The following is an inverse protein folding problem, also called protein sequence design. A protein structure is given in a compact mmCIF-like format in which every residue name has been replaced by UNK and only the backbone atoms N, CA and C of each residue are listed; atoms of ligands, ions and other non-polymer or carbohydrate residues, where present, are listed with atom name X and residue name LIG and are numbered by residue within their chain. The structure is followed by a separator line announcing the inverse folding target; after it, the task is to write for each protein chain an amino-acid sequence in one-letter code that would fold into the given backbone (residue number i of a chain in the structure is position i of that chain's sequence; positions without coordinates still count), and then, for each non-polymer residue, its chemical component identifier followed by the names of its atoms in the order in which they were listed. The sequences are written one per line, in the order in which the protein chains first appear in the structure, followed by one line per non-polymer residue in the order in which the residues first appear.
data_IF_492230265815
#
_entry.id   IF_492230265815
#
_cell.length_a   1.000
_cell.length_b   1.000
_cell.length_c   1.000
_cell.angle_alpha   90.00
_cell.angle_beta   90.00
_cell.angle_gamma   90.00
#
_symmetry.space_group_name_H-M   'P 1'
#
loop_
_entity.id
_entity.type
_entity.pdbx_description
1 polymer ?
#
# COMPACT_ATOMS: atom_id res chain seq x y z
N UNK A 1 -31.93 -12.23 -56.50
CA UNK A 1 -30.86 -11.72 -55.70
C UNK A 1 -30.48 -11.57 -54.46
N UNK A 2 -29.48 -12.47 -54.01
CA UNK A 2 -28.81 -12.22 -52.54
C UNK A 2 -27.66 -12.83 -52.41
N UNK A 3 -26.68 -11.81 -52.22
CA UNK A 3 -25.57 -12.36 -52.62
C UNK A 3 -24.58 -13.17 -50.72
N UNK A 4 -24.02 -14.16 -50.99
CA UNK A 4 -22.89 -14.84 -49.70
C UNK A 4 -22.23 -13.41 -49.09
N UNK A 5 -21.66 -13.92 -47.89
CA UNK A 5 -20.55 -14.96 -47.51
C UNK A 5 -21.13 -15.75 -46.45
N UNK A 6 -20.22 -17.16 -46.08
CA UNK A 6 -19.75 -17.74 -45.20
C UNK A 6 -18.36 -18.84 -45.27
N UNK A 7 -17.78 -18.45 -44.07
CA UNK A 7 -16.38 -19.26 -44.11
C UNK A 7 -16.45 -20.29 -43.54
N UNK A 8 -15.43 -21.75 -44.27
CA UNK A 8 -15.67 -22.77 -44.13
C UNK A 8 -14.77 -22.93 -42.81
N UNK A 9 -15.06 -24.60 -42.35
CA UNK A 9 -13.96 -25.17 -41.59
C UNK A 9 -13.50 -26.48 -42.20
N UNK A 10 -12.35 -27.01 -41.94
CA UNK A 10 -11.77 -28.77 -42.11
C UNK A 10 -11.88 -29.25 -40.99
N UNK A 11 -11.65 -30.53 -41.00
CA UNK A 11 -11.70 -31.46 -40.06
C UNK A 11 -10.77 -32.98 -39.96
N UNK A 12 -10.24 -33.47 -39.25
CA UNK A 12 -10.15 -34.36 -38.47
C UNK A 12 -8.92 -35.60 -39.63
N UNK A 13 -8.85 -36.71 -39.17
CA UNK A 13 -8.45 -37.35 -38.32
C UNK A 13 -7.00 -38.54 -38.78
N UNK A 14 -6.69 -39.59 -37.79
CA UNK A 14 -6.93 -40.08 -36.52
C UNK A 14 -5.97 -40.92 -35.85
N UNK A 15 -5.86 -41.69 -34.47
CA UNK A 15 -4.38 -42.76 -34.36
C UNK A 15 -4.45 -42.28 -32.43
N UNK A 16 -4.54 -43.49 -32.23
CA UNK A 16 -4.64 -44.01 -31.20
C UNK A 16 -3.98 -45.18 -30.44
N UNK A 17 -3.12 -45.49 -28.97
CA UNK A 17 -2.87 -46.30 -28.49
C UNK A 17 -1.60 -47.30 -28.24
N UNK A 18 -1.07 -47.42 -27.55
CA UNK A 18 -1.37 -48.06 -26.20
C UNK A 18 0.62 -48.13 -25.43
N UNK A 19 -0.06 -48.45 -24.31
CA UNK A 19 1.25 -48.10 -23.03
C UNK A 19 1.95 -49.18 -22.47
N UNK A 20 3.23 -48.71 -22.32
CA UNK A 20 3.90 -49.38 -21.10
C UNK A 20 5.83 -49.39 -21.02
N UNK A 21 6.06 -48.69 -19.67
CA UNK A 21 6.78 -48.67 -18.70
C UNK A 21 8.32 -50.04 -19.11
N UNK A 22 9.51 -49.29 -19.32
CA UNK A 22 10.61 -49.58 -18.84
C UNK A 22 12.04 -48.75 -18.72
N UNK A 23 13.00 -49.00 -17.68
CA UNK A 23 14.46 -48.62 -17.81
C UNK A 23 15.14 -50.12 -17.74
N UNK A 24 16.87 -50.08 -18.28
CA UNK A 24 17.69 -49.58 -17.49
C UNK A 24 18.86 -48.98 -18.60
N UNK A 25 19.89 -48.48 -18.42
CA UNK A 25 21.37 -48.38 -18.97
C UNK A 25 21.65 -47.72 -19.84
N UNK A 26 23.01 -47.72 -20.43
CA UNK A 26 24.34 -47.07 -19.74
C UNK A 26 25.17 -47.04 -20.59
N UNK A 27 26.59 -46.76 -20.04
CA UNK A 27 28.07 -46.91 -20.98
C UNK A 27 27.75 -45.62 -21.95
N UNK A 28 29.13 -44.62 -21.54
CA UNK A 28 30.51 -44.24 -22.56
C UNK A 28 29.73 -43.37 -24.06
N UNK A 29 30.99 -42.66 -24.41
CA UNK A 29 32.45 -41.66 -23.86
C UNK A 29 32.11 -40.16 -24.01
N UNK A 30 33.09 -39.41 -23.28
CA UNK A 30 34.65 -39.24 -23.60
C UNK A 30 34.99 -39.29 -24.95
N UNK A 31 36.21 -38.22 -24.98
CA UNK A 31 36.38 -36.61 -24.82
C UNK A 31 36.58 -35.54 -25.68
N UNK A 32 37.17 -34.32 -25.41
CA UNK A 32 37.96 -33.76 -25.19
C UNK A 32 38.00 -32.16 -25.34
N UNK A 33 38.44 -31.42 -23.47
CA UNK A 33 40.06 -31.13 -23.56
C UNK A 33 40.28 -29.81 -24.53
N UNK A 34 40.18 -28.57 -24.13
CA UNK A 34 40.89 -28.12 -22.85
C UNK A 34 40.95 -26.62 -22.26
N UNK A 35 41.26 -26.83 -20.89
CA UNK A 35 41.31 -24.74 -20.83
C UNK A 35 40.29 -23.83 -20.54
N UNK A 36 39.95 -23.65 -19.66
CA UNK A 36 41.22 -22.19 -18.31
C UNK A 36 40.82 -22.34 -17.27
N UNK A 37 41.69 -22.67 -16.46
CA UNK A 37 41.35 -22.22 -14.55
C UNK A 37 41.90 -20.85 -14.18
N UNK A 38 40.51 -20.54 -13.78
CA UNK A 38 40.47 -19.65 -12.84
C UNK A 38 39.76 -19.72 -11.26
N UNK A 39 40.44 -20.42 -10.63
CA UNK A 39 39.09 -20.33 -9.07
C UNK A 39 38.97 -19.26 -8.21
N UNK A 40 38.18 -18.39 -9.10
CA UNK A 40 37.24 -17.49 -8.19
C UNK A 40 36.70 -17.76 -7.24
N UNK A 41 37.01 -18.30 -5.79
CA UNK A 41 37.35 -18.90 -4.72
C UNK A 41 35.71 -18.52 -4.07
N UNK A 42 34.68 -19.43 -3.55
CA UNK A 42 33.32 -19.17 -3.30
C UNK A 42 33.35 -17.92 -2.00
N UNK A 43 32.57 -16.98 -2.58
CA UNK A 43 32.46 -15.81 -1.35
C UNK A 43 30.81 -16.31 -0.35
N UNK A 44 31.12 -17.77 0.13
CA UNK A 44 30.06 -17.70 1.10
C UNK A 44 30.27 -16.34 1.84
N UNK A 45 29.66 -15.26 1.59
CA UNK A 45 29.48 -14.26 2.59
C UNK A 45 27.89 -13.94 2.67
N UNK A 46 27.51 -14.92 3.60
CA UNK A 46 26.22 -14.17 4.90
C UNK A 46 26.10 -13.25 4.86
N UNK A 47 25.80 -12.52 3.86
CA UNK A 47 25.31 -11.06 3.75
C UNK A 47 24.44 -10.74 5.67
N UNK A 48 24.51 -10.43 6.88
CA UNK A 48 23.41 -9.59 6.95
C UNK A 48 22.45 -8.82 6.49
N UNK A 49 21.43 -8.69 6.69
CA UNK A 49 20.38 -7.81 6.18
C UNK A 49 20.71 -6.56 6.77
N UNK A 50 21.30 -5.57 5.74
CA UNK A 50 22.00 -4.44 6.59
C UNK A 50 20.36 -3.22 7.42
N UNK A 51 20.67 -3.33 8.49
CA UNK A 51 19.87 -2.79 9.65
C UNK A 51 20.22 -1.41 9.03
N UNK A 52 19.39 -0.72 9.49
CA UNK A 52 19.41 0.76 9.71
C UNK A 52 20.84 1.51 10.83
N UNK A 53 21.59 2.73 10.74
CA UNK A 53 21.58 3.11 9.71
C UNK A 53 21.84 3.36 8.05
N UNK A 54 21.56 3.71 7.37
CA UNK A 54 22.32 4.39 5.97
C UNK A 54 22.65 5.43 5.88
N UNK A 55 23.83 6.08 4.89
CA UNK A 55 24.72 6.88 5.12
C UNK A 55 24.73 7.56 3.29
N UNK A 56 24.77 9.14 3.00
CA UNK A 56 24.49 9.47 1.94
C UNK A 56 25.11 10.86 1.45
N UNK A 57 25.45 11.17 0.24
CA UNK A 57 26.15 12.80 0.23
C UNK A 57 25.49 13.78 1.02
N UNK A 58 26.43 15.17 1.05
CA UNK A 58 25.76 16.58 1.65
C UNK A 58 25.31 15.85 3.40
N UNK A 59 26.02 14.47 4.23
CA UNK A 59 25.30 14.44 5.38
C UNK A 59 24.16 13.76 5.62
N UNK A 60 23.84 13.59 4.42
CA UNK A 60 22.26 12.60 4.61
C UNK A 60 21.73 11.72 5.07
N UNK A 61 21.12 11.15 6.00
CA UNK A 61 21.13 9.91 6.42
C UNK A 61 19.38 9.20 6.72
N UNK A 62 19.77 7.71 6.92
CA UNK A 62 18.18 7.41 7.03
C UNK A 62 18.55 6.75 8.62
N UNK A 63 17.96 6.70 9.68
CA UNK A 63 17.92 6.48 10.98
C UNK A 63 16.85 5.61 11.15
N UNK A 64 17.34 4.51 12.42
CA UNK A 64 16.30 4.24 13.39
C UNK A 64 15.77 4.68 14.63
N UNK A 65 15.42 5.71 14.89
CA UNK A 65 15.01 6.42 15.84
C UNK A 65 14.05 6.23 16.77
N UNK A 66 14.17 5.03 17.99
CA UNK A 66 13.14 4.52 18.76
C UNK A 66 12.96 5.62 20.24
N UNK A 67 13.80 6.53 20.05
CA UNK A 67 14.17 6.98 21.50
C UNK A 67 14.33 9.18 21.56
N UNK A 68 13.53 9.68 20.72
CA UNK A 68 13.32 10.74 20.67
C UNK A 68 12.04 11.36 21.43
N UNK A 69 11.92 12.27 21.73
CA UNK A 69 10.70 13.24 21.99
C UNK A 69 9.88 13.29 20.52
N UNK A 70 8.53 13.00 20.77
CA UNK A 70 7.76 12.99 19.35
C UNK A 70 7.29 14.32 19.66
N UNK A 71 7.87 15.66 19.07
CA UNK A 71 7.75 17.04 19.73
C UNK A 71 6.92 17.84 18.94
N UNK A 72 5.98 16.81 17.44
CA UNK A 72 5.01 17.31 17.47
C UNK A 72 3.51 16.86 17.73
N UNK A 73 2.83 17.27 18.47
CA UNK A 73 1.24 17.30 19.09
C UNK A 73 0.55 16.32 18.25
N UNK A 74 0.42 16.31 16.88
CA UNK A 74 -0.16 15.44 15.86
C UNK A 74 0.11 14.12 15.19
N UNK A 75 0.91 13.72 15.47
CA UNK A 75 2.43 12.67 15.77
C UNK A 75 1.90 12.06 16.82
N UNK A 76 1.56 12.72 18.23
CA UNK A 76 1.08 11.87 19.52
C UNK A 76 -0.51 11.39 19.28
N UNK A 77 -0.89 12.51 18.86
CA UNK A 77 -2.41 12.13 18.21
C UNK A 77 -2.63 10.89 17.65
N UNK A 78 -1.45 10.84 16.77
CA UNK A 78 -1.66 9.97 15.49
C UNK A 78 -1.36 8.21 16.06
N UNK A 79 -0.56 8.43 17.15
CA UNK A 79 0.18 6.86 17.67
C UNK A 79 -0.79 6.61 18.34
N UNK A 80 -1.73 7.64 19.34
CA UNK A 80 -2.80 7.60 20.44
C UNK A 80 -4.18 6.63 19.32
N UNK A 81 -4.28 7.38 18.59
CA UNK A 81 -5.34 6.74 17.76
C UNK A 81 -4.73 5.75 16.70
N UNK A 82 -4.10 5.01 16.82
CA UNK A 82 -3.39 3.95 16.63
C UNK A 82 -3.41 2.90 17.09
N UNK A 83 -2.82 3.05 18.71
CA UNK A 83 -3.01 2.28 19.71
C UNK A 83 -4.16 1.96 20.26
N UNK A 84 -5.38 2.96 20.14
CA UNK A 84 -6.59 2.65 20.73
C UNK A 84 -7.18 1.37 19.26
N UNK A 85 -6.70 1.82 18.26
CA UNK A 85 -7.34 0.84 17.14
C UNK A 85 -6.58 -0.52 17.48
N UNK A 86 -5.68 -0.84 17.65
CA UNK A 86 -4.56 -1.60 18.02
C UNK A 86 -5.62 -2.82 19.68
N UNK A 87 -5.80 -1.78 20.11
CA UNK A 87 -6.43 -2.44 21.45
C UNK A 87 -8.11 -2.43 21.19
N UNK A 88 -8.58 -2.84 20.23
CA UNK A 88 -10.11 -2.88 19.29
C UNK A 88 -10.66 -1.73 19.82
N UNK A 89 -10.54 -0.31 20.13
CA UNK A 89 -11.80 0.31 20.56
C UNK A 89 -11.95 1.66 19.01
N UNK A 90 -13.24 1.52 18.83
CA UNK A 90 -14.19 1.78 17.59
C UNK A 90 -13.75 1.65 16.31
N UNK A 91 -13.36 0.10 16.13
CA UNK A 91 -12.84 -0.73 14.79
C UNK A 91 -14.16 -1.31 14.11
N UNK A 92 -14.90 -1.28 14.78
CA UNK A 92 -16.42 -1.85 14.34
C UNK A 92 -17.70 -0.86 14.28
N UNK A 93 -17.88 -0.86 12.93
CA UNK A 93 -19.69 -0.29 12.64
C UNK A 93 -20.98 -0.54 13.61
N UNK A 94 -21.37 -0.11 14.31
CA UNK A 94 -22.31 -0.03 15.29
C UNK A 94 -23.21 -1.09 14.33
N UNK A 95 -23.73 -0.30 13.49
CA UNK A 95 -24.50 -0.99 13.02
C UNK A 95 -24.91 -2.33 12.37
N UNK A 96 -23.66 -3.20 12.12
CA UNK A 96 -22.89 -4.44 11.59
C UNK A 96 -23.10 -5.70 13.30
N UNK A 97 -23.08 -4.82 13.95
CA UNK A 97 -23.22 -5.51 15.42
C UNK A 97 -24.00 -6.60 15.95
N UNK A 98 -25.15 -6.50 15.15
CA UNK A 98 -26.63 -7.29 15.50
C UNK A 98 -26.38 -8.78 14.96
N UNK A 99 -25.46 -8.66 13.23
CA UNK A 99 -25.25 -9.52 12.36
C UNK A 99 -24.23 -10.40 13.34
N UNK A 100 -23.10 -9.44 13.54
CA UNK A 100 -21.31 -10.06 14.02
C UNK A 100 -22.33 -11.04 15.37
N UNK A 101 -22.96 -10.40 16.14
CA UNK A 101 -23.63 -11.30 17.38
C UNK A 101 -23.84 -12.75 16.85
N UNK A 102 -24.45 -12.34 15.32
CA UNK A 102 -25.36 -13.87 15.29
C UNK A 102 -23.85 -15.06 14.24
N UNK A 103 -22.92 -14.56 14.16
CA UNK A 103 -21.92 -15.35 13.07
C UNK A 103 -20.81 -15.36 14.59
N UNK A 104 -20.70 -15.05 15.35
CA UNK A 104 -19.60 -15.20 17.01
C UNK A 104 -20.94 -16.57 17.60
N UNK A 105 -20.58 -17.63 17.50
CA UNK A 105 -21.39 -18.73 17.94
C UNK A 105 -20.91 -18.83 19.69
N UNK A 106 -21.47 -18.65 20.08
CA UNK A 106 -21.38 -18.73 22.11
C UNK A 106 -20.56 -19.95 22.38
N UNK A 107 -18.90 -19.85 22.84
CA UNK A 107 -17.98 -20.68 22.55
C UNK A 107 -16.64 -20.20 22.07
N UNK A 108 -16.54 -19.48 20.97
CA UNK A 108 -15.67 -19.02 20.26
C UNK A 108 -15.17 -17.50 20.34
N UNK A 109 -14.07 -17.60 20.27
CA UNK A 109 -12.83 -16.67 21.24
C UNK A 109 -13.15 -15.09 20.73
N UNK A 110 -13.57 -14.50 21.83
CA UNK A 110 -14.06 -12.66 21.23
C UNK A 110 -15.26 -12.31 22.04
N UNK A 111 -15.89 -12.94 23.21
CA UNK A 111 -16.68 -11.53 23.66
C UNK A 111 -16.96 -10.00 22.63
N UNK A 112 -17.29 -9.57 22.03
CA UNK A 112 -17.39 -8.61 21.50
C UNK A 112 -18.47 -7.64 22.91
N UNK A 113 -17.74 -6.09 22.80
CA UNK A 113 -17.33 -5.01 23.70
C UNK A 113 -17.75 -3.57 23.32
N UNK A 114 -18.30 -3.26 23.66
CA UNK A 114 -19.37 -1.96 23.65
C UNK A 114 -18.38 -0.65 23.10
N UNK A 115 -17.39 -0.86 23.68
CA UNK A 115 -16.10 -0.14 23.23
C UNK A 115 -15.37 -0.40 21.93
N UNK A 116 -15.79 -1.60 21.23
CA UNK A 116 -15.26 -1.89 19.92
C UNK A 116 -16.48 -0.88 18.96
N UNK A 117 -17.50 -0.86 19.15
CA UNK A 117 -17.88 -0.19 17.97
C UNK A 117 -18.75 1.49 18.13
N UNK A 118 -18.29 1.93 16.99
CA UNK A 118 -18.56 3.43 16.90
C UNK A 118 -19.26 3.78 15.56
N UNK A 119 -19.78 4.62 16.39
CA UNK A 119 -21.35 4.84 15.16
C UNK A 119 -20.80 5.94 13.98
N UNK A 120 -21.13 5.11 12.88
CA UNK A 120 -20.78 5.22 11.48
C UNK A 120 -22.04 5.80 10.81
N UNK A 121 -23.68 6.30 11.56
CA UNK A 121 -24.16 7.07 10.52
C UNK A 121 -23.83 8.27 9.49
N UNK A 122 -24.04 8.01 8.61
CA UNK A 122 -23.79 8.81 7.48
C UNK A 122 -24.95 10.15 7.45
N UNK A 123 -24.15 11.79 7.06
CA UNK A 123 -25.10 12.79 7.33
C UNK A 123 -25.95 12.67 6.33
N UNK A 124 -27.01 13.10 6.60
CA UNK A 124 -28.26 13.67 5.22
C UNK A 124 -27.68 14.13 4.02
N UNK A 125 -26.37 14.68 3.92
CA UNK A 125 -25.76 15.04 2.70
C UNK A 125 -24.89 13.83 1.97
N UNK A 126 -24.16 13.41 2.98
CA UNK A 126 -23.22 12.19 2.41
C UNK A 126 -23.77 10.61 1.68
N UNK A 127 -25.07 10.56 2.18
CA UNK A 127 -26.39 9.73 1.69
C UNK A 127 -26.53 10.13 0.37
N UNK A 128 -26.82 11.05 -0.17
CA UNK A 128 -27.26 11.56 -1.49
C UNK A 128 -25.88 11.50 -2.55
N UNK A 129 -24.76 11.31 -2.00
CA UNK A 129 -23.74 11.93 -2.90
C UNK A 129 -23.18 10.52 -3.39
N UNK A 130 -22.77 9.65 -2.44
CA UNK A 130 -22.57 8.37 -2.07
C UNK A 130 -23.26 7.27 -1.26
N UNK A 131 -24.29 6.39 -2.02
CA UNK A 131 -24.66 5.07 -0.67
C UNK A 131 -23.04 4.08 0.04
N UNK A 132 -23.79 4.24 1.63
CA UNK A 132 -22.58 3.92 1.71
C UNK A 132 -23.18 2.04 2.13
N UNK A 133 -21.95 1.23 1.93
CA UNK A 133 -22.26 -0.09 1.28
C UNK A 133 -23.61 -1.48 2.66
N UNK A 134 -24.26 -2.11 2.08
CA UNK A 134 -24.84 -2.94 3.02
C UNK A 134 -24.62 -3.14 4.35
N UNK A 135 -25.30 -3.58 5.13
CA UNK A 135 -24.58 -4.24 6.40
C UNK A 135 -24.27 -5.71 6.29
N UNK A 136 -24.77 -6.15 5.30
CA UNK A 136 -24.94 -7.79 4.71
C UNK A 136 -23.44 -7.62 3.48
N UNK A 137 -23.25 -6.72 3.05
CA UNK A 137 -21.77 -6.13 1.68
C UNK A 137 -20.88 -6.28 2.92
N UNK A 138 -21.12 -5.31 3.79
CA UNK A 138 -19.33 -5.22 4.31
C UNK A 138 -19.00 -6.54 5.49
N UNK A 139 -20.26 -7.23 5.96
CA UNK A 139 -19.98 -8.58 6.18
C UNK A 139 -19.28 -9.58 5.36
N UNK A 140 -19.93 -9.92 4.36
CA UNK A 140 -19.88 -10.59 3.31
C UNK A 140 -18.48 -10.10 2.46
N UNK A 141 -17.91 -9.30 2.62
CA UNK A 141 -16.48 -8.73 1.86
C UNK A 141 -15.27 -8.94 3.39
N UNK A 142 -15.59 -8.37 4.14
CA UNK A 142 -14.63 -8.99 5.11
C UNK A 142 -14.03 -10.54 5.35
N UNK A 143 -15.53 -10.77 5.59
CA UNK A 143 -16.08 -12.35 5.75
C UNK A 143 -14.68 -13.00 4.68
N UNK A 144 -14.77 -12.63 3.46
CA UNK A 144 -14.34 -13.26 2.32
C UNK A 144 -12.88 -12.74 2.01
N UNK A 145 -12.48 -12.08 2.63
CA UNK A 145 -11.04 -11.40 2.80
C UNK A 145 -10.45 -12.41 3.86
N UNK A 146 -10.77 -12.64 5.01
CA UNK A 146 -10.53 -12.87 6.17
C UNK A 146 -10.71 -15.04 6.05
N UNK A 147 -11.36 -15.20 4.90
CA UNK A 147 -11.17 -16.68 4.27
C UNK A 147 -10.22 -16.88 3.36
N UNK A 148 -9.63 -15.66 2.34
CA UNK A 148 -8.75 -15.83 1.55
C UNK A 148 -7.40 -15.21 2.38
N UNK A 149 -7.21 -14.63 3.29
CA UNK A 149 -6.11 -14.45 4.38
C UNK A 149 -5.50 -16.20 4.66
N UNK A 150 -6.75 -16.92 5.34
CA UNK A 150 -6.36 -17.70 6.12
C UNK A 150 -5.94 -18.97 5.11
N UNK A 151 -6.55 -18.78 3.53
CA UNK A 151 -6.15 -19.58 2.79
C UNK A 151 -4.90 -19.34 2.13
N UNK A 152 -4.15 -18.02 1.91
CA UNK A 152 -2.94 -17.67 1.31
C UNK A 152 -2.31 -18.09 2.76
N UNK A 153 -2.15 -17.99 3.82
CA UNK A 153 -1.21 -18.44 5.14
C UNK A 153 -0.85 -20.05 4.94
N UNK A 154 -2.15 -20.66 4.69
CA UNK A 154 -2.34 -22.17 4.94
C UNK A 154 -1.46 -22.68 3.39
N UNK A 155 -2.00 -22.02 2.49
CA UNK A 155 -0.72 -22.40 0.93
C UNK A 155 0.52 -22.12 1.03
N UNK A 156 0.93 -21.24 1.57
CA UNK A 156 2.16 -20.50 1.75
C UNK A 156 2.20 -19.39 0.57
N UNK A 157 1.17 -19.28 0.15
CA UNK A 157 1.26 -18.41 -0.82
C UNK A 157 2.24 -17.02 -1.03
N UNK A 158 2.70 -16.55 -2.52
CA UNK A 158 3.53 -15.55 -2.59
C UNK A 158 2.46 -14.15 -2.70
N UNK A 159 3.56 -12.99 -2.05
CA UNK A 159 3.40 -11.88 -2.06
C UNK A 159 1.88 -11.20 -2.94
N UNK A 160 2.32 -11.95 -4.10
CA UNK A 160 1.60 -11.05 -5.47
C UNK A 160 -0.40 -11.73 -5.05
N UNK A 161 -0.42 -12.94 -4.46
CA UNK A 161 -1.71 -13.95 -4.31
C UNK A 161 -1.94 -13.30 -2.68
N UNK A 162 -1.87 -12.88 -1.82
CA UNK A 162 -1.62 -11.53 -0.38
C UNK A 162 -2.27 -9.99 -1.83
N UNK A 163 -1.54 -9.90 -2.38
CA UNK A 163 -2.01 -8.32 -2.50
C UNK A 163 -3.39 -8.61 -3.58
N UNK A 164 -3.35 -9.54 -4.35
CA UNK A 164 -4.96 -9.47 -5.12
C UNK A 164 -5.74 -10.55 -4.31
N UNK A 165 -5.91 -10.81 -3.32
CA UNK A 165 -6.86 -11.25 -3.01
C UNK A 165 -6.94 -11.32 -1.49
N UNK A 166 -6.27 -10.47 -0.95
CA UNK A 166 -6.28 -9.91 0.71
C UNK A 166 -6.44 -8.56 1.04
N UNK A 167 -5.05 -7.80 0.04
CA UNK A 167 -4.28 -6.39 0.08
C UNK A 167 -5.19 -5.99 -0.72
N UNK A 168 -5.84 -5.70 -1.50
CA UNK A 168 -5.82 -4.95 -2.65
C UNK A 168 -7.87 -5.09 -2.33
N UNK A 169 -8.48 -6.35 -2.03
CA UNK A 169 -9.92 -6.20 -1.28
C UNK A 169 -10.51 -4.87 0.03
N UNK A 170 -9.48 -5.34 0.47
CA UNK A 170 -9.60 -4.59 1.93
C UNK A 170 -8.94 -2.85 1.83
N UNK A 171 -8.59 -2.44 0.89
CA UNK A 171 -8.15 -1.43 0.50
C UNK A 171 -9.14 -0.78 -0.61
N UNK A 172 -9.87 -1.57 -1.28
CA UNK A 172 -11.36 -1.09 -1.50
C UNK A 172 -12.08 -0.83 -1.08
N UNK A 173 -12.63 -1.68 0.00
CA UNK A 173 -13.14 -1.64 1.29
C UNK A 173 -13.29 -0.40 2.06
N UNK A 174 -11.67 -0.03 2.07
CA UNK A 174 -12.18 1.34 2.62
C UNK A 174 -12.41 2.58 1.75
N UNK A 175 -11.99 2.82 0.29
CA UNK A 175 -12.02 3.88 -0.42
C UNK A 175 -13.84 3.76 -1.10
N UNK A 176 -14.16 2.74 -1.01
CA UNK A 176 -15.92 2.46 -2.22
C UNK A 176 -16.65 1.96 -1.20
N UNK A 177 -16.53 1.40 0.53
CA UNK A 177 -17.92 1.24 1.01
C UNK A 177 -17.94 1.68 2.16
N UNK A 178 -16.56 2.21 3.38
CA UNK A 178 -16.25 2.69 4.06
C UNK A 178 -16.44 4.57 4.25
N UNK A 179 -17.72 4.58 3.39
CA UNK A 179 -17.48 5.86 3.92
C UNK A 179 -18.55 6.88 4.78
N UNK A 180 -17.45 7.19 6.04
CA UNK A 180 -17.91 7.84 7.37
C UNK A 180 -17.57 9.09 7.68
N UNK A 181 -17.78 10.00 6.45
CA UNK A 181 -17.43 11.24 6.48
C UNK A 181 -17.28 12.29 5.39
N UNK A 182 -17.09 13.78 5.51
CA UNK A 182 -17.24 14.45 4.49
C UNK A 182 -15.70 13.98 3.32
N UNK A 183 -15.84 14.96 2.18
CA UNK A 183 -14.29 14.58 1.19
C UNK A 183 -13.71 13.64 1.39
N UNK A 184 -14.05 12.08 1.74
CA UNK A 184 -13.80 10.93 1.75
C UNK A 184 -12.96 9.92 0.38
N UNK A 185 -14.08 10.55 -0.37
CA UNK A 185 -14.10 10.12 -1.88
C UNK A 185 -12.57 10.60 -2.59
N UNK A 186 -11.92 12.05 -2.01
CA UNK A 186 -10.78 12.55 -2.41
C UNK A 186 -9.51 11.68 -2.24
N UNK A 187 -9.58 10.70 -1.80
CA UNK A 187 -8.49 9.35 -0.95
C UNK A 187 -9.18 8.33 -1.61
N UNK A 188 -8.02 7.87 -3.02
CA UNK A 188 -8.37 6.33 -3.27
C UNK A 188 -7.10 5.68 -3.57
N UNK A 189 -7.02 4.22 -4.25
CA UNK A 189 -6.02 3.71 -3.91
C UNK A 189 -5.38 3.44 -5.57
N UNK A 190 -3.83 2.96 -5.51
CA UNK A 190 -3.28 2.26 -6.76
C UNK A 190 -1.94 1.60 -6.42
N UNK A 191 -2.13 0.34 -7.20
CA UNK A 191 -0.62 -0.70 -6.93
C UNK A 191 0.21 0.41 -7.92
N UNK A 192 1.24 0.16 -7.68
CA UNK A 192 2.86 1.10 -7.62
C UNK A 192 3.80 0.49 -8.13
N UNK A 193 3.70 -1.25 -7.90
CA UNK A 193 4.73 -2.28 -8.05
C UNK A 193 5.90 -1.77 -8.96
N UNK A 194 5.31 -1.07 -10.38
CA UNK A 194 6.21 -1.24 -11.81
C UNK A 194 6.30 0.92 -11.46
N UNK A 195 6.21 1.49 -10.69
CA UNK A 195 6.79 2.83 -10.72
C UNK A 195 7.83 2.62 -10.57
N UNK A 196 8.40 4.06 -10.49
CA UNK A 196 10.03 3.90 -10.04
C UNK A 196 10.07 5.56 -9.40
N UNK A 197 10.69 5.94 -7.98
CA UNK A 197 11.05 7.21 -7.88
C UNK A 197 12.08 7.51 -8.66
N UNK A 198 12.05 9.20 -9.07
CA UNK A 198 13.29 10.24 -10.10
C UNK A 198 13.92 10.11 -9.02
N UNK A 199 15.49 9.62 -9.66
CA UNK A 199 16.51 9.64 -8.82
C UNK A 199 16.98 10.63 -8.42
N UNK A 200 16.80 12.07 -8.81
CA UNK A 200 17.05 13.55 -8.53
C UNK A 200 16.53 13.61 -7.25
N UNK A 201 15.87 12.99 -6.48
CA UNK A 201 15.30 12.64 -5.35
C UNK A 201 16.22 11.98 -4.33
N UNK A 202 16.57 11.10 -4.98
CA UNK A 202 17.82 9.42 -4.10
C UNK A 202 18.84 10.44 -3.36
N UNK A 203 19.09 9.73 -2.24
CA UNK A 203 20.13 9.82 -1.52
C UNK A 203 21.03 8.77 -0.58
N UNK A 204 21.08 7.84 -1.32
CA UNK A 204 21.33 6.65 -0.80
C UNK A 204 22.47 5.83 -1.84
N UNK A 205 23.48 4.74 -1.35
CA UNK A 205 23.91 4.21 -2.31
C UNK A 205 23.35 2.77 -2.39
N UNK A 206 22.26 2.61 -1.31
CA UNK A 206 21.27 1.55 -1.73
C UNK A 206 20.64 1.78 -2.91
N UNK A 207 20.09 0.57 -3.44
CA UNK A 207 19.13 0.80 -4.79
C UNK A 207 17.83 1.68 -4.09
N UNK A 208 17.20 2.46 -5.03
CA UNK A 208 16.23 3.13 -5.24
C UNK A 208 14.91 1.80 -4.94
N UNK A 209 13.95 2.23 -3.74
CA UNK A 209 12.81 1.61 -3.46
C UNK A 209 11.56 1.85 -4.23
N UNK A 210 10.85 0.52 -4.35
CA UNK A 210 9.70 1.06 -4.97
C UNK A 210 8.55 0.48 -3.46
N UNK A 211 6.82 0.78 -3.50
CA UNK A 211 6.19 -0.14 -3.14
C UNK A 211 4.91 -0.73 -3.41
N UNK A 212 4.55 -1.68 -2.76
CA UNK A 212 3.58 -2.14 -3.48
C UNK A 212 2.28 -1.17 -3.82
N UNK A 213 1.89 -0.71 -3.28
CA UNK A 213 0.84 0.90 -3.46
C UNK A 213 1.06 1.92 -2.76
N UNK A 214 0.63 2.84 -3.29
CA UNK A 214 0.14 4.34 -2.52
C UNK A 214 -1.43 4.40 -2.64
N UNK A 215 -1.71 5.15 -1.54
CA UNK A 215 -3.13 6.25 -0.91
C UNK A 215 -2.74 7.28 -2.32
N UNK A 216 -3.39 7.94 -2.82
CA UNK A 216 -3.25 8.95 -3.75
C UNK A 216 -4.84 9.67 -3.78
N UNK A 217 -4.24 11.37 -3.56
CA UNK A 217 -5.37 12.48 -2.99
C UNK A 217 -5.63 12.39 -4.47
N UNK A 218 -7.00 12.40 -5.02
CA UNK A 218 -7.83 13.10 -6.06
C UNK A 218 -7.78 14.96 -6.01
N UNK A 219 -7.14 15.37 -7.17
CA UNK A 219 -7.26 16.90 -6.92
C UNK A 219 -8.43 17.28 -7.70
N UNK A 220 -9.17 18.11 -7.40
CA UNK A 220 -10.61 18.88 -7.56
C UNK A 220 -10.24 18.74 -9.13
N UNK A 221 -11.34 18.30 -9.93
CA UNK A 221 -11.35 17.75 -11.46
C UNK A 221 -11.12 19.05 -12.55
N UNK A 222 -9.42 18.99 -12.69
CA UNK A 222 -9.01 19.77 -13.84
C UNK A 222 -10.44 19.23 -14.92
N UNK A 223 -10.89 20.15 -15.27
CA UNK A 223 -12.27 20.43 -17.10
C UNK A 223 -11.04 19.47 -17.71
N UNK A 224 -11.85 18.34 -17.89
CA UNK A 224 -10.99 17.86 -19.26
C UNK A 224 -12.20 18.54 -20.40
N UNK A 225 -11.37 19.05 -21.74
CA UNK A 225 -11.95 20.20 -22.56
C UNK A 225 -12.85 19.04 -23.57
N UNK A 226 -13.96 19.07 -23.07
CA UNK A 226 -14.75 18.62 -24.09
C UNK A 226 -14.53 18.19 -25.48
N UNK A 227 -13.85 19.23 -25.91
CA UNK A 227 -13.79 19.44 -27.47
C UNK A 227 -12.10 19.42 -27.32
N UNK A 228 -11.39 18.63 -28.34
CA UNK A 228 -10.09 18.06 -28.53
C UNK A 228 -9.32 19.43 -28.90
N UNK A 229 -10.24 20.49 -29.37
CA UNK A 229 -9.54 22.35 -29.73
C UNK A 229 -9.44 22.84 -28.73
N UNK A 230 -9.96 22.69 -27.35
CA UNK A 230 -10.08 23.55 -26.40
C UNK A 230 -8.81 22.81 -25.19
N UNK A 231 -8.11 22.08 -25.83
CA UNK A 231 -6.79 22.13 -25.10
C UNK A 231 -5.57 22.74 -25.45
N UNK A 232 -5.63 23.54 -24.37
CA UNK A 232 -4.34 24.25 -24.04
C UNK A 232 -3.03 23.63 -24.86
N UNK A 233 -1.83 24.43 -25.10
CA UNK A 233 -0.92 24.39 -25.44
C UNK A 233 -0.39 23.70 -23.61
N UNK A 234 -0.83 23.03 -23.10
CA UNK A 234 -0.64 22.38 -21.29
C UNK A 234 1.02 21.96 -21.72
N UNK A 235 2.23 22.70 -22.26
CA UNK A 235 3.85 22.04 -22.33
C UNK A 235 3.82 21.32 -21.31
N UNK A 236 3.30 21.41 -19.78
CA UNK A 236 3.89 20.88 -18.69
C UNK A 236 2.05 20.14 -17.46
N UNK A 237 2.22 18.88 -18.05
CA UNK A 237 1.45 18.43 -17.03
C UNK A 237 1.89 18.37 -15.53
N UNK A 238 1.20 18.96 -14.47
CA UNK A 238 1.71 19.06 -13.13
C UNK A 238 1.94 17.91 -12.71
N UNK A 239 3.13 18.35 -11.85
CA UNK A 239 3.74 17.22 -10.98
C UNK A 239 3.78 17.07 -9.48
N UNK A 240 2.87 16.36 -8.92
CA UNK A 240 2.69 16.39 -7.51
C UNK A 240 3.40 14.94 -6.75
N UNK A 241 4.11 14.70 -7.41
CA UNK A 241 5.06 13.83 -6.68
C UNK A 241 6.54 12.97 -7.39
N UNK A 242 7.33 12.46 -6.74
CA UNK A 242 8.64 12.09 -7.55
C UNK A 242 8.86 11.01 -8.49
N UNK A 243 6.99 10.34 -8.19
CA UNK A 243 7.82 9.25 -9.19
C UNK A 243 8.20 9.36 -10.59
N UNK A 244 8.95 8.84 -11.70
CA UNK A 244 8.78 8.52 -12.99
C UNK A 244 7.64 9.07 -14.00
N UNK A 245 6.86 8.41 -13.05
CA UNK A 245 5.51 8.23 -14.35
C UNK A 245 4.60 9.09 -14.47
N UNK A 246 4.50 9.42 -15.51
CA UNK A 246 3.61 10.63 -15.85
C UNK A 246 1.87 10.49 -15.87
N UNK A 247 1.59 9.54 -15.68
CA UNK A 247 0.08 10.11 -14.88
C UNK A 247 -0.09 9.86 -13.47
N UNK A 248 0.68 8.96 -12.82
CA UNK A 248 0.79 9.05 -11.31
C UNK A 248 1.28 10.35 -11.38
N UNK A 249 2.36 11.22 -11.70
CA UNK A 249 2.37 12.72 -11.19
C UNK A 249 1.24 13.44 -11.28
N UNK A 250 -0.17 13.22 -11.47
CA UNK A 250 -0.89 14.12 -11.73
C UNK A 250 -1.87 14.32 -10.27
N UNK A 251 -1.20 13.24 -9.30
CA UNK A 251 -1.88 12.71 -8.14
C UNK A 251 -0.89 12.81 -6.70
N UNK A 252 -1.14 13.90 -6.06
CA UNK A 252 -0.59 13.92 -4.74
C UNK A 252 -0.58 12.37 -3.78
N UNK A 253 0.43 12.28 -3.05
CA UNK A 253 0.62 10.52 -2.44
C UNK A 253 0.29 11.10 -1.32
N UNK A 254 -0.46 10.20 -0.70
CA UNK A 254 -0.54 10.48 0.73
C UNK A 254 -0.03 9.00 2.24
N UNK A 255 -0.01 7.95 1.65
CA UNK A 255 0.15 6.85 2.41
C UNK A 255 1.08 6.23 1.27
N UNK A 256 2.02 5.42 2.00
CA UNK A 256 2.82 4.42 0.85
C UNK A 256 2.67 3.16 1.57
N UNK A 257 2.00 1.84 0.65
CA UNK A 257 1.92 0.28 1.48
C UNK A 257 3.47 -0.33 1.01
N UNK A 258 4.13 -0.92 1.43
CA UNK A 258 5.13 -2.30 1.16
C UNK A 258 4.42 -3.21 2.16
N UNK A 259 4.20 -4.28 1.57
CA UNK A 259 3.49 -5.12 1.45
C UNK A 259 4.64 -6.47 1.37
N UNK A 260 4.64 -8.01 2.46
CA UNK A 260 5.89 -8.66 1.96
C UNK A 260 5.02 -10.38 2.54
N UNK A 261 5.22 -11.11 1.66
CA UNK A 261 4.91 -12.56 2.13
C UNK A 261 5.13 -12.76 3.52
N UNK A 262 4.46 -13.49 3.83
CA UNK A 262 4.53 -14.40 5.37
C UNK A 262 6.03 -14.84 5.73
N UNK A 263 6.56 -14.42 6.52
CA UNK A 263 7.96 -14.70 6.87
C UNK A 263 9.12 -13.69 5.70
N UNK A 264 8.83 -13.07 5.20
CA UNK A 264 9.43 -11.78 4.98
C UNK A 264 10.05 -11.32 6.23
N UNK A 265 11.15 -10.28 5.94
CA UNK A 265 11.95 -9.57 6.41
C UNK A 265 11.58 -7.73 6.83
N UNK A 266 10.29 -8.09 8.12
CA UNK A 266 10.15 -6.75 8.13
C UNK A 266 10.72 -5.35 8.33
N UNK A 267 12.16 -5.62 8.92
CA UNK A 267 13.17 -4.90 9.17
C UNK A 267 13.56 -3.49 7.43
N UNK A 268 13.70 -4.87 6.50
CA UNK A 268 13.92 -4.58 5.10
C UNK A 268 12.88 -3.83 4.43
N UNK A 269 11.81 -4.14 5.07
CA UNK A 269 10.50 -3.16 4.29
C UNK A 269 10.41 -2.03 4.84
N UNK A 270 10.62 -1.87 6.37
CA UNK A 270 10.98 -0.64 6.95
C UNK A 270 11.68 0.39 6.63
N UNK A 271 13.15 -0.37 5.80
CA UNK A 271 14.00 0.51 5.66
C UNK A 271 13.99 1.09 3.59
N UNK A 272 13.19 -0.02 3.37
CA UNK A 272 12.84 0.31 1.92
C UNK A 272 11.49 1.20 1.81
N UNK A 273 10.65 1.91 2.66
CA UNK A 273 9.71 3.08 3.04
C UNK A 273 10.22 3.87 3.45
N UNK A 274 11.34 3.65 4.22
CA UNK A 274 12.45 4.83 4.99
C UNK A 274 13.21 5.12 3.60
N UNK A 275 13.45 4.63 2.64
CA UNK A 275 14.23 5.04 1.43
C UNK A 275 13.41 5.87 0.35
N UNK A 276 12.28 4.98 0.24
CA UNK A 276 11.12 5.94 0.12
C UNK A 276 10.62 6.84 -0.12
N UNK A 277 10.59 7.29 1.80
CA UNK A 277 9.86 8.37 2.13
C UNK A 277 11.03 9.71 2.43
N UNK A 278 12.28 9.02 2.58
CA UNK A 278 13.54 10.34 2.23
C UNK A 278 13.28 10.75 0.92
N UNK A 279 13.10 9.85 -0.09
CA UNK A 279 12.85 10.84 -1.34
C UNK A 279 11.62 12.01 -1.31
N UNK A 280 10.43 11.03 -1.30
CA UNK A 280 9.43 11.85 -0.66
C UNK A 280 9.78 13.49 -0.40
N UNK A 281 10.63 13.45 0.98
CA UNK A 281 11.20 14.49 1.89
C UNK A 281 11.99 15.63 0.58
N UNK A 282 12.68 14.71 0.33
CA UNK A 282 13.30 15.59 -1.20
C UNK A 282 12.44 16.47 -2.16
N UNK A 283 11.80 15.96 -2.11
CA UNK A 283 10.64 16.53 -3.31
C UNK A 283 9.82 17.71 -2.50
N UNK A 284 9.26 17.30 -1.23
CA UNK A 284 8.85 17.95 -0.72
C UNK A 284 9.75 19.44 -0.09
N UNK A 285 10.66 19.17 -0.32
CA UNK A 285 12.04 20.34 -0.07
C UNK A 285 12.03 21.00 -0.86
N UNK A 286 12.03 20.55 -2.42
CA UNK A 286 12.70 21.26 -3.53
C UNK A 286 10.98 22.05 -4.04
N UNK A 287 10.04 21.74 -3.38
CA UNK A 287 8.71 22.24 -3.97
C UNK A 287 8.53 23.74 -2.67
N UNK A 288 8.68 23.29 -1.95
CA UNK A 288 7.65 23.97 -0.41
C UNK A 288 8.98 24.64 0.41
N UNK A 289 10.49 24.25 0.20
CA UNK A 289 11.15 24.93 1.23
C UNK A 289 11.51 23.65 2.75
N UNK A 290 12.13 24.32 3.82
CA UNK A 290 12.48 23.57 5.01
C UNK A 290 11.69 24.24 5.90
N UNK A 291 11.32 25.73 5.99
CA UNK A 291 9.90 25.99 6.85
C UNK A 291 8.64 25.36 6.36
N UNK A 292 8.13 24.86 5.80
CA UNK A 292 6.94 23.85 5.33
C UNK A 292 6.99 22.66 5.37
N UNK A 293 8.33 21.97 5.19
CA UNK A 293 8.48 20.25 5.40
C UNK A 293 8.62 20.32 7.05
N UNK A 294 8.55 20.93 7.96
CA UNK A 294 8.87 21.05 9.19
C UNK A 294 8.04 20.72 9.79
N UNK A 295 6.40 22.06 9.39
CA UNK A 295 5.37 22.08 10.10
C UNK A 295 4.61 21.00 9.60
N UNK A 296 4.47 19.98 8.47
CA UNK A 296 4.27 18.98 8.07
C UNK A 296 4.47 18.05 9.15
N UNK A 297 5.88 17.94 9.71
CA UNK A 297 6.11 17.19 10.98
C UNK A 297 6.54 15.63 10.51
N UNK A 298 5.34 14.83 9.80
CA UNK A 298 6.00 13.22 9.94
C UNK A 298 5.24 13.04 8.09
N UNK A 299 5.71 11.67 7.66
CA UNK A 299 4.91 10.88 7.18
C UNK A 299 4.94 9.50 7.59
N UNK A 300 3.43 9.22 7.24
CA UNK A 300 2.68 7.96 7.60
C UNK A 300 3.14 6.67 6.26
N UNK A 301 3.31 5.71 6.93
CA UNK A 301 3.68 4.39 5.91
C UNK A 301 2.96 3.45 6.35
N UNK A 302 2.65 2.19 5.53
CA UNK A 302 2.37 0.98 6.00
C UNK A 302 3.04 0.02 5.78
N UNK A 303 3.47 -0.81 6.69
CA UNK A 303 4.32 -2.17 6.37
C UNK A 303 3.10 -3.25 6.79
N UNK A 304 2.74 -4.13 5.90
CA UNK A 304 2.10 -5.74 5.65
C UNK A 304 2.82 -6.92 5.80
N UNK A 305 2.29 -7.31 6.31
CA UNK A 305 3.35 -8.86 6.65
C UNK A 305 2.63 -10.09 7.08
N UNK A 306 1.97 -10.78 5.63
CA UNK A 306 0.77 -11.65 5.30
C UNK A 306 -0.24 -11.27 6.12
N UNK A 307 -0.92 -11.44 7.09
CA UNK A 307 -1.60 -11.11 8.42
C UNK A 307 -1.74 -9.95 8.64
N UNK A 308 -0.70 -9.29 9.55
CA UNK A 308 -0.43 -8.55 10.09
C UNK A 308 -0.14 -7.16 9.40
N UNK A 309 -0.82 -6.03 9.59
CA UNK A 309 -0.48 -4.56 9.51
C UNK A 309 -0.01 -3.53 10.35
N UNK A 310 1.33 -2.78 10.21
CA UNK A 310 1.54 -2.16 10.63
C UNK A 310 1.92 -0.74 10.48
N UNK A 311 1.47 0.41 11.48
CA UNK A 311 1.75 1.69 10.77
C UNK A 311 3.40 1.86 11.21
N UNK A 312 4.05 2.79 9.52
CA UNK A 312 5.28 2.82 9.95
C UNK A 312 5.65 4.47 9.96
N UNK A 313 6.22 5.22 10.95
CA UNK A 313 6.11 6.77 10.77
C UNK A 313 7.42 7.26 10.47
N UNK A 314 7.88 8.05 9.27
CA UNK A 314 9.14 8.92 9.23
C UNK A 314 8.87 10.02 9.62
N UNK A 315 9.98 10.49 10.06
CA UNK A 315 9.84 12.04 10.34
C UNK A 315 11.58 12.77 9.93
N UNK A 316 11.80 14.15 9.41
CA UNK A 316 13.05 14.37 9.04
C UNK A 316 13.68 16.11 9.98
N UNK A 317 14.77 15.75 10.08
CA UNK A 317 15.54 16.85 10.52
C UNK A 317 16.75 17.07 10.02
N UNK A 318 16.37 18.24 8.95
CA UNK A 318 17.68 18.46 8.30
C UNK A 318 18.06 17.24 7.62
N UNK A 319 19.10 16.95 7.61
CA UNK A 319 19.46 16.07 5.96
C UNK A 319 19.22 14.51 6.62
N UNK A 320 18.84 14.32 7.97
CA UNK A 320 18.26 12.98 8.32
C UNK A 320 17.03 13.06 8.43
N UNK A 321 16.52 11.76 8.22
CA UNK A 321 15.30 11.05 7.70
C UNK A 321 15.28 9.78 9.27
N UNK A 322 14.27 9.97 9.61
CA UNK A 322 14.37 8.86 11.05
C UNK A 322 13.09 8.18 10.99
N UNK A 323 13.38 6.61 10.66
CA UNK A 323 12.12 5.46 11.10
C UNK A 323 11.59 5.64 11.98
N UNK A 324 10.47 6.41 12.57
CA UNK A 324 10.77 6.26 14.30
C UNK A 324 9.43 5.54 15.27
N UNK A 325 9.05 5.01 14.18
CA UNK A 325 7.51 4.01 15.03
C UNK A 325 7.45 2.97 14.12
N UNK A 326 7.20 1.63 13.97
CA UNK A 326 6.23 0.56 13.57
C UNK A 326 6.13 0.24 15.14
N UNK A 327 4.10 0.00 14.28
CA UNK A 327 3.16 -0.40 15.44
C UNK A 327 1.91 -1.32 15.16
N UNK A 328 2.12 -2.58 15.24
CA UNK A 328 0.84 -3.13 14.60
C UNK A 328 -0.60 -2.81 15.16
N UNK A 329 -1.42 -2.65 13.93
CA UNK A 329 -2.70 -2.11 14.32
C UNK A 329 -3.96 -3.20 13.90
N UNK A 330 -3.89 -4.30 13.75
CA UNK A 330 -4.69 -5.20 13.38
C UNK A 330 -4.31 -6.29 12.03
N UNK A 331 -4.83 -7.36 12.00
CA UNK A 331 -4.96 -8.51 11.46
C UNK A 331 -5.93 -8.74 10.10
N UNK A 332 -5.36 -9.81 9.16
CA UNK A 332 -6.36 -10.44 8.49
C UNK A 332 -6.95 -11.85 9.00
N UNK A 333 -6.33 -12.33 10.09
CA UNK A 333 -6.80 -13.66 10.75
C UNK A 333 -8.24 -13.62 11.32
N UNK A 334 -8.82 -12.97 11.75
CA UNK A 334 -10.59 -13.03 11.95
C UNK A 334 -10.64 -11.63 11.78
N UNK A 335 -12.75 -11.89 11.64
CA UNK A 335 -13.51 -10.32 11.11
C UNK A 335 -13.26 -9.53 12.42
N UNK A 336 -13.11 -9.06 13.11
CA UNK A 336 -13.06 -8.02 14.02
C UNK A 336 -11.48 -7.39 13.95
N UNK A 337 -10.47 -8.18 13.94
CA UNK A 337 -9.17 -7.53 13.51
C UNK A 337 -8.86 -7.19 12.29
N UNK A 338 -9.87 -7.87 11.45
CA UNK A 338 -9.83 -6.80 9.72
C UNK A 338 -10.24 -5.62 9.80
N UNK A 339 -11.54 -5.48 10.73
CA UNK A 339 -12.39 -4.25 11.10
C UNK A 339 -11.39 -3.41 11.87
N UNK A 340 -10.12 -3.95 12.89
CA UNK A 340 -9.24 -3.02 13.78
C UNK A 340 -8.40 -2.49 12.05
N UNK A 341 -7.98 -3.56 10.66
CA UNK A 341 -7.09 -3.12 9.95
C UNK A 341 -8.42 -1.92 9.24
N UNK A 342 -9.14 -2.19 8.73
CA UNK A 342 -10.22 -0.85 8.15
C UNK A 342 -10.20 0.50 9.08
N UNK A 343 -10.46 -0.02 10.47
CA UNK A 343 -10.05 1.30 11.37
C UNK A 343 -8.83 1.94 11.30
N UNK A 344 -7.55 1.50 11.66
CA UNK A 344 -6.41 2.32 11.33
C UNK A 344 -6.21 3.28 9.79
N UNK A 345 -6.49 2.21 8.89
CA UNK A 345 -6.66 3.10 7.29
C UNK A 345 -7.53 3.77 7.39
N UNK A 346 -8.75 4.08 8.15
CA UNK A 346 -9.58 5.20 8.65
C UNK A 346 -8.63 6.72 9.29
N UNK A 347 -8.25 5.99 10.16
CA UNK A 347 -7.28 7.36 10.69
C UNK A 347 -6.03 7.41 10.27
N UNK A 348 -5.69 6.59 9.09
CA UNK A 348 -4.70 7.19 8.57
C UNK A 348 -5.18 8.30 7.05
N UNK A 349 -6.59 7.87 6.64
CA UNK A 349 -7.44 8.20 5.41
C UNK A 349 -7.66 10.23 6.34
N UNK A 350 -8.49 10.06 7.35
CA UNK A 350 -8.51 10.95 8.73
C UNK A 350 -7.15 12.05 8.65
N UNK A 351 -6.02 11.64 8.73
CA UNK A 351 -5.21 12.38 8.53
C UNK A 351 -4.57 12.69 7.34
N UNK A 352 -4.88 12.34 6.48
CA UNK A 352 -4.79 12.78 4.83
C UNK A 352 -5.43 13.70 4.52
N UNK A 353 -6.54 13.34 4.81
CA UNK A 353 -7.70 14.40 4.33
C UNK A 353 -7.64 16.13 5.11
N UNK A 354 -7.43 15.93 6.41
CA UNK A 354 -7.49 16.72 7.22
C UNK A 354 -5.88 17.90 7.73
N UNK A 355 -4.98 17.25 7.51
CA UNK A 355 -3.92 17.72 7.59
C UNK A 355 -2.77 17.70 6.03
N UNK A 356 -2.70 16.41 5.55
CA UNK A 356 -1.87 16.46 4.28
C UNK A 356 -2.39 17.02 2.70
N UNK A 357 -3.84 17.13 3.05
CA UNK A 357 -4.26 18.00 1.41
C UNK A 357 -4.18 19.09 2.11
N UNK A 358 -4.80 20.01 3.50
CA UNK A 358 -4.44 21.13 2.99
C UNK A 358 -2.96 21.97 3.33
N UNK A 359 -1.86 21.32 3.63
CA UNK A 359 -0.73 21.25 3.02
C UNK A 359 -0.18 21.18 2.13
N UNK A 360 -0.85 20.42 0.97
CA UNK A 360 -0.49 19.95 0.03
C UNK A 360 -1.09 21.26 -0.80
N UNK A 361 -2.26 21.61 -0.67
CA UNK A 361 -3.47 22.58 -1.39
C UNK A 361 -2.56 24.00 -0.86
N UNK A 362 -1.74 23.93 0.19
CA UNK A 362 -1.28 25.50 0.37
C UNK A 362 0.10 26.01 -0.09
N UNK A 363 0.99 24.58 -0.28
CA UNK A 363 2.51 24.51 -0.88
C UNK A 363 2.92 23.79 -2.13
N UNK A 364 1.73 23.39 -2.70
CA UNK A 364 2.43 22.89 -4.10
C UNK A 364 1.67 24.12 -5.25
N UNK A 365 2.06 24.81 -5.90
CA UNK A 365 1.21 26.02 -6.37
C UNK A 365 0.37 25.07 -7.29
N UNK A 366 0.80 24.12 -8.46
CA UNK A 366 0.32 23.57 -9.53
C UNK A 366 -1.33 23.11 -9.35
N UNK A 367 -1.57 23.16 -7.75
CA UNK A 367 -2.67 22.41 -7.35
C UNK A 367 -4.27 23.49 -7.12
N UNK A 368 -3.29 24.97 -7.19
CA UNK A 368 -4.13 26.20 -6.89
C UNK A 368 -4.71 26.74 -8.55
N UNK A 369 -4.93 25.84 -9.24
CA UNK A 369 -5.52 26.07 -10.54
C UNK A 369 -6.87 26.24 -10.10
N UNK A 370 -7.18 28.11 -10.56
CA UNK A 370 -8.82 28.09 -10.48
C UNK A 370 -9.60 27.38 -11.33
N UNK A 371 -10.98 27.50 -10.83
CA UNK A 371 -11.85 26.95 -11.46
C UNK A 371 -12.51 27.42 -12.53
#
# INVERSE_FOLDING_TARGET
MAETENTPRASEQSGSRRLMRSKPSLTSSQSDATDSRTSKRSKRSQSPSKQLPYFGPAGHRLVRDMTSSHDSTALRDLLNDMTDVSRTYEVVPRRIKPNLERIQSPGQFGLLREYMFFDDKPSDEQQRTRPQASEGDLIRRITRIVEKSRECATLLSDESAWNNHVHSPLMDLLCSDMQDGSNQDLLDFQSCTTSNMDLTYHRFAEPASRVDYVFKLLPDKVAIPESPSEMPLVTTVPCFNWLTDRLMQQYPLAVSVETKRYGGDIAKAEAQLGIWHAAHWEFLLSRAGDDAVGKLGFLPGVVVHGHTWSIVITTRRGATTAVVCSLEFGKTDSIVDAFQVLAGLRRLRKWSLKTLWPWYKQHLPDLKLPP
#
